data_IF_848112603562
#
_entry.id   IF_848112603562
#
_cell.length_a   1.000
_cell.length_b   1.000
_cell.length_c   1.000
_cell.angle_alpha   90.00
_cell.angle_beta   90.00
_cell.angle_gamma   90.00
#
_symmetry.space_group_name_H-M   'P 1'
#
loop_
_entity.id
_entity.type
_entity.pdbx_description
1 polymer ?
#
# COMPACT_ATOMS: atom_id res chain seq x y z
N UNK A 1 18.52 -2.23 -7.71
CA UNK A 1 18.29 -3.63 -8.40
C UNK A 1 16.47 -2.90 -8.33
N UNK A 2 15.55 -3.49 -9.64
CA UNK A 2 14.30 -3.51 -9.37
C UNK A 2 13.53 -4.32 -9.56
N UNK A 3 13.09 -5.07 -8.40
CA UNK A 3 12.50 -6.46 -9.08
C UNK A 3 11.28 -6.66 -8.22
N UNK A 4 10.12 -7.46 -9.11
CA UNK A 4 9.07 -8.12 -8.45
C UNK A 4 9.48 -9.09 -7.97
N UNK A 5 8.75 -9.88 -7.40
CA UNK A 5 8.69 -11.11 -6.76
C UNK A 5 7.91 -11.75 -7.33
N UNK A 6 7.40 -13.15 -7.80
CA UNK A 6 5.98 -13.60 -8.24
C UNK A 6 6.24 -14.84 -6.85
N UNK A 7 5.78 -13.93 -5.67
CA UNK A 7 5.82 -15.14 -4.64
C UNK A 7 5.22 -14.56 -3.71
N UNK A 8 4.64 -15.22 -2.55
CA UNK A 8 3.82 -14.57 -1.24
C UNK A 8 5.18 -13.75 -0.25
N UNK A 9 4.72 -12.46 -0.04
CA UNK A 9 5.71 -12.19 0.89
C UNK A 9 6.35 -12.25 2.13
N UNK A 10 5.87 -13.27 2.89
CA UNK A 10 6.49 -13.86 3.92
C UNK A 10 7.77 -14.79 3.08
N UNK A 11 7.65 -15.49 2.24
CA UNK A 11 8.72 -15.90 1.71
C UNK A 11 9.87 -15.15 1.36
N UNK A 12 9.17 -13.71 0.69
CA UNK A 12 10.47 -13.11 0.42
C UNK A 12 11.23 -12.02 1.52
N UNK A 13 9.86 -11.75 2.81
CA UNK A 13 10.75 -11.25 3.96
C UNK A 13 11.65 -12.42 4.75
N UNK A 14 11.00 -13.87 4.73
CA UNK A 14 12.33 -14.84 5.45
C UNK A 14 12.93 -15.36 4.41
N UNK A 15 12.95 -15.70 3.37
CA UNK A 15 14.11 -16.71 2.30
C UNK A 15 14.65 -15.31 1.65
N UNK A 16 14.60 -14.13 1.46
CA UNK A 16 15.30 -13.20 0.74
C UNK A 16 16.07 -12.19 1.30
N UNK A 17 17.08 -11.77 1.42
CA UNK A 17 18.15 -10.84 1.74
C UNK A 17 18.06 -9.65 0.98
N UNK A 18 16.94 -8.95 0.74
CA UNK A 18 16.27 -7.53 0.10
C UNK A 18 16.43 -6.44 1.13
N UNK A 19 17.07 -5.95 1.39
CA UNK A 19 17.52 -4.22 2.30
C UNK A 19 16.85 -3.36 1.17
N UNK A 20 16.24 -2.70 2.04
CA UNK A 20 15.30 -2.00 1.80
C UNK A 20 14.99 -0.65 2.80
N UNK A 21 14.78 0.80 1.96
CA UNK A 21 14.91 2.05 3.33
C UNK A 21 13.36 1.68 3.76
N UNK A 22 12.63 1.97 2.57
CA UNK A 22 11.30 2.09 3.65
C UNK A 22 10.27 0.79 2.73
N UNK A 23 9.01 0.65 3.74
CA UNK A 23 7.71 0.45 3.05
C UNK A 23 6.24 1.14 3.40
N UNK A 24 6.22 1.09 2.24
CA UNK A 24 4.47 1.92 2.19
C UNK A 24 3.91 0.18 0.69
N UNK A 25 2.73 0.29 1.92
CA UNK A 25 1.59 -0.86 1.00
C UNK A 25 0.36 -0.18 1.44
N UNK A 26 -0.97 -1.45 0.85
CA UNK A 26 -2.19 -1.32 1.19
C UNK A 26 -2.04 -3.03 1.54
N UNK A 27 -2.06 -3.40 2.20
CA UNK A 27 -2.98 -4.71 2.77
C UNK A 27 -4.52 -5.64 2.07
N UNK A 28 -3.70 -6.56 1.62
CA UNK A 28 -5.43 -7.04 0.87
C UNK A 28 -6.39 -7.23 1.71
N UNK A 29 -7.57 -7.11 1.13
CA UNK A 29 -9.05 -7.10 1.99
C UNK A 29 -9.18 -8.46 2.52
N UNK A 30 -10.04 -8.78 3.43
CA UNK A 30 -10.67 -10.15 3.94
C UNK A 30 -11.02 -10.95 2.77
N UNK A 31 -12.15 -10.04 1.90
CA UNK A 31 -12.74 -11.20 0.44
C UNK A 31 -11.51 -11.47 -0.20
N UNK A 32 -10.34 -10.75 -0.54
CA UNK A 32 -9.42 -10.92 -1.24
C UNK A 32 -8.50 -12.50 -0.93
N UNK A 33 -8.68 -12.02 0.65
CA UNK A 33 -8.08 -13.56 1.24
C UNK A 33 -9.07 -14.88 1.61
N UNK A 34 -10.31 -14.78 0.81
CA UNK A 34 -11.39 -15.66 1.33
C UNK A 34 -11.74 -15.79 2.75
N UNK A 35 -11.57 -14.69 3.09
CA UNK A 35 -12.19 -14.19 5.39
C UNK A 35 -13.16 -13.71 5.16
N UNK A 36 -14.30 -13.46 6.21
CA UNK A 36 -15.41 -12.81 7.06
C UNK A 36 -14.55 -12.34 7.67
N UNK A 37 -15.08 -10.75 7.46
CA UNK A 37 -14.93 -9.43 8.89
C UNK A 37 -15.34 -9.98 10.52
N UNK A 38 -16.05 -10.71 10.26
CA UNK A 38 -16.97 -11.23 11.70
C UNK A 38 -16.23 -12.96 11.79
N UNK A 39 -16.14 -13.78 11.11
CA UNK A 39 -15.92 -15.30 11.58
C UNK A 39 -14.37 -15.15 11.79
N UNK A 40 -13.62 -14.65 10.76
CA UNK A 40 -11.80 -14.87 10.64
C UNK A 40 -11.45 -13.20 11.02
N UNK A 41 -11.90 -12.61 11.77
CA UNK A 41 -11.34 -11.23 12.05
C UNK A 41 -9.79 -11.66 12.75
N UNK A 42 -9.86 -12.40 13.70
CA UNK A 42 -8.66 -13.06 14.46
C UNK A 42 -7.58 -13.47 13.62
N UNK A 43 -7.61 -13.99 12.47
CA UNK A 43 -7.40 -14.81 11.61
C UNK A 43 -6.92 -13.69 10.98
N UNK A 44 -7.07 -12.94 10.41
CA UNK A 44 -6.95 -12.24 9.71
C UNK A 44 -5.75 -11.29 10.35
N UNK A 45 -6.24 -10.86 11.73
CA UNK A 45 -5.34 -9.71 12.23
C UNK A 45 -4.10 -10.48 12.77
N UNK A 46 -3.76 -11.52 13.16
CA UNK A 46 -2.86 -12.61 13.11
C UNK A 46 -1.70 -12.80 11.94
N UNK A 47 -2.25 -13.12 10.77
CA UNK A 47 -1.94 -12.64 9.92
C UNK A 47 -0.74 -11.27 9.07
N UNK A 48 -1.95 -10.48 9.57
CA UNK A 48 -0.85 -9.24 9.51
C UNK A 48 -0.11 -8.91 10.50
N UNK A 49 -0.57 -9.01 11.50
CA UNK A 49 1.10 -9.33 12.88
C UNK A 49 2.03 -10.07 12.27
N UNK A 50 1.67 -11.41 12.02
CA UNK A 50 2.87 -11.87 11.36
C UNK A 50 3.85 -11.33 10.30
N UNK A 51 3.39 -11.17 8.76
CA UNK A 51 3.71 -10.04 8.68
C UNK A 51 4.44 -9.12 8.93
N UNK A 52 3.56 -8.05 9.64
CA UNK A 52 4.35 -6.69 10.04
C UNK A 52 5.49 -7.02 10.45
N UNK A 53 5.79 -7.98 11.59
CA UNK A 53 6.76 -8.53 12.32
C UNK A 53 8.49 -8.56 12.12
N UNK A 54 7.77 -8.99 10.22
CA UNK A 54 9.09 -8.93 9.63
C UNK A 54 9.02 -7.64 8.97
N UNK A 55 9.27 -6.85 9.01
CA UNK A 55 9.20 -5.30 8.34
C UNK A 55 10.36 -4.88 9.06
N UNK A 56 11.56 -4.82 8.33
CA UNK A 56 12.71 -4.18 9.26
C UNK A 56 13.47 -3.29 7.92
N UNK A 57 12.81 -1.67 7.62
CA UNK A 57 13.50 -1.32 6.61
C UNK A 57 14.21 0.11 7.58
N UNK A 58 15.56 0.17 6.54
CA UNK A 58 16.32 0.83 7.11
C UNK A 58 16.53 2.17 8.25
N UNK A 59 15.42 3.06 7.17
CA UNK A 59 14.78 4.15 7.95
C UNK A 59 13.66 4.42 8.90
N UNK A 60 13.28 3.19 9.63
CA UNK A 60 12.75 2.43 10.41
C UNK A 60 11.29 3.22 10.65
N UNK A 61 10.54 3.17 8.99
CA UNK A 61 9.51 4.05 9.04
C UNK A 61 8.46 2.97 8.14
N UNK A 62 7.32 2.68 8.12
CA UNK A 62 6.29 1.65 7.70
C UNK A 62 5.01 2.55 7.11
N UNK A 63 4.48 2.65 5.92
CA UNK A 63 3.47 4.01 6.04
C UNK A 63 2.42 2.21 5.52
N UNK A 64 1.53 2.09 6.12
CA UNK A 64 -0.03 1.55 5.70
C UNK A 64 -1.05 2.24 5.08
N UNK A 65 -1.46 1.71 4.23
CA UNK A 65 -2.57 2.18 3.79
C UNK A 65 -3.82 1.52 3.45
N UNK A 66 -5.20 1.92 4.83
CA UNK A 66 -6.26 0.97 4.62
C UNK A 66 -7.62 1.89 4.50
N UNK A 67 -8.53 1.13 3.61
CA UNK A 67 -10.40 1.62 3.01
C UNK A 67 -10.90 1.25 4.25
N UNK A 68 -11.60 2.03 4.88
CA UNK A 68 -12.84 1.73 5.57
C UNK A 68 -13.68 0.10 4.78
N UNK A 69 -13.80 -0.57 5.65
CA UNK A 69 -14.45 -1.73 4.89
C UNK A 69 -16.01 -2.28 5.78
N UNK A 70 -17.14 -2.11 5.08
CA UNK A 70 -18.48 -2.06 5.72
C UNK A 70 -18.37 -3.41 5.57
N UNK A 71 -19.01 -4.78 6.13
CA UNK A 71 -19.79 -5.76 6.22
C UNK A 71 -20.86 -5.85 6.91
N UNK A 72 -21.84 -6.35 6.00
CA UNK A 72 -23.57 -5.88 6.54
C UNK A 72 -23.72 -5.09 6.87
N UNK A 73 -24.29 -4.37 8.27
CA UNK A 73 -24.27 -3.26 9.05
C UNK A 73 -23.06 -2.34 9.47
N UNK A 74 -21.98 -3.32 9.63
CA UNK A 74 -21.15 -3.01 10.66
C UNK A 74 -19.97 -2.65 9.95
N UNK A 75 -19.34 -1.65 10.49
CA UNK A 75 -18.10 -1.06 9.65
C UNK A 75 -16.77 -1.53 10.32
N UNK A 76 -15.87 -1.84 9.92
CA UNK A 76 -14.59 -2.67 10.45
C UNK A 76 -13.93 -1.36 9.86
N UNK A 77 -13.10 -1.12 11.41
CA UNK A 77 -12.23 -0.34 11.52
C UNK A 77 -10.91 -0.82 11.65
N UNK A 78 -10.35 -1.20 10.24
CA UNK A 78 -9.26 -1.77 9.94
C UNK A 78 -7.93 -0.81 10.18
N UNK A 79 -7.97 0.92 10.29
CA UNK A 79 -6.77 1.77 10.27
C UNK A 79 -6.53 1.42 11.75
N UNK A 80 -7.68 1.32 12.84
CA UNK A 80 -7.54 1.10 14.12
C UNK A 80 -6.78 -0.55 14.58
N UNK A 81 -7.42 -1.48 13.81
CA UNK A 81 -6.61 -2.62 13.85
C UNK A 81 -5.26 -2.73 13.53
N UNK A 82 -4.72 -1.42 12.40
CA UNK A 82 -3.23 -2.05 12.09
C UNK A 82 -2.65 -0.66 12.94
N UNK A 83 -3.28 0.25 13.89
CA UNK A 83 -2.41 0.93 15.08
C UNK A 83 -2.09 0.23 15.74
N UNK A 84 -2.58 -0.86 16.82
CA UNK A 84 -2.84 -1.87 17.89
C UNK A 84 -1.85 -2.64 17.10
N UNK A 85 -2.08 -3.40 16.03
CA UNK A 85 -0.62 -3.97 15.86
C UNK A 85 0.36 -3.46 15.78
N UNK A 86 0.49 -2.11 14.95
CA UNK A 86 1.98 -1.83 14.82
C UNK A 86 2.55 -1.05 16.48
N UNK A 87 1.78 -1.16 17.06
CA UNK A 87 1.93 -0.50 18.51
C UNK A 87 2.75 -1.58 19.34
N UNK A 88 1.81 -2.81 19.11
CA UNK A 88 2.43 -4.11 19.72
C UNK A 88 3.96 -4.86 19.20
N UNK A 89 3.93 -3.85 18.20
CA UNK A 89 5.53 -4.78 17.81
C UNK A 89 6.17 -3.59 17.95
N UNK A 90 5.99 -2.48 18.54
CA UNK A 90 6.87 -1.45 19.39
C UNK A 90 7.28 -0.26 17.98
N UNK A 91 6.41 0.13 17.41
CA UNK A 91 6.06 1.32 16.18
C UNK A 91 5.31 2.39 16.83
N UNK A 92 5.72 3.52 17.07
CA UNK A 92 4.67 4.63 17.41
C UNK A 92 4.06 5.32 16.17
N UNK A 93 3.05 5.80 16.10
CA UNK A 93 2.39 6.65 14.93
C UNK A 93 2.72 8.11 14.91
N UNK A 94 4.07 7.96 13.57
CA UNK A 94 4.20 9.22 12.91
C UNK A 94 2.80 10.52 12.80
N UNK A 95 1.93 10.18 12.09
CA UNK A 95 1.06 10.71 10.75
C UNK A 95 -0.34 9.53 10.24
N UNK A 96 -1.32 10.25 10.55
CA UNK A 96 -2.27 9.93 9.93
C UNK A 96 -3.10 11.14 9.18
N UNK A 97 -3.16 10.28 7.79
CA UNK A 97 -3.62 11.41 7.18
C UNK A 97 -5.13 10.45 6.40
N UNK A 98 -5.61 11.72 5.76
CA UNK A 98 -7.23 10.89 4.98
C UNK A 98 -7.22 11.66 3.79
N UNK A 99 -7.23 10.13 2.85
CA UNK A 99 -7.14 10.45 1.31
C UNK A 99 -8.93 10.31 1.04
N UNK A 100 -9.16 11.50 0.64
CA UNK A 100 -10.25 11.45 -0.20
C UNK A 100 -10.60 11.43 -1.15
N UNK A 101 -11.30 10.28 -1.28
CA UNK A 101 -11.97 9.55 -3.10
C UNK A 101 -12.62 10.79 -3.92
N UNK A 102 -12.55 11.33 -4.91
CA UNK A 102 -13.45 12.06 -5.18
C UNK A 102 -14.56 11.34 -5.89
N UNK A 103 -15.65 12.22 -6.04
CA UNK A 103 -16.78 11.63 -5.95
C UNK A 103 -17.21 10.79 -7.45
N UNK A 104 -17.07 9.87 -7.01
CA UNK A 104 -18.02 8.25 -8.11
C UNK A 104 -19.47 9.10 -7.77
N UNK A 105 -19.86 8.97 -9.27
CA UNK A 105 -21.48 9.32 -9.12
C UNK A 105 -22.04 8.33 -9.05
N UNK A 106 -23.05 8.52 -7.69
CA UNK A 106 -23.05 7.59 -7.24
C UNK A 106 -24.71 7.29 -7.89
N UNK A 107 -24.80 5.66 -8.19
CA UNK A 107 -25.57 5.12 -9.09
C UNK A 107 -26.40 5.02 -7.66
N UNK A 108 -27.88 5.65 -7.95
CA UNK A 108 -28.65 5.73 -6.75
C UNK A 108 -29.75 4.48 -6.96
N UNK A 109 -29.41 3.76 -7.45
CA UNK A 109 -29.85 2.09 -7.74
C UNK A 109 -29.99 1.17 -6.66
N UNK A 110 -28.60 1.40 -5.40
CA UNK A 110 -28.35 0.74 -4.46
C UNK A 110 -28.50 0.93 -3.01
N UNK A 111 -30.27 1.08 -2.94
CA UNK A 111 -31.00 1.65 -1.31
C UNK A 111 -30.57 0.93 -0.12
N UNK A 112 -29.27 0.14 -0.17
CA UNK A 112 -28.88 -0.30 0.81
C UNK A 112 -27.59 -0.52 1.16
N UNK A 113 -27.36 0.42 0.77
CA UNK A 113 -25.52 1.42 1.25
C UNK A 113 -25.65 2.69 1.48
N UNK A 114 -26.19 3.02 2.74
CA UNK A 114 -26.50 4.41 3.22
C UNK A 114 -25.33 4.95 3.76
N UNK A 115 -24.16 4.63 3.30
CA UNK A 115 -22.18 5.45 3.55
C UNK A 115 -21.14 4.85 2.58
N UNK A 116 -21.29 5.35 1.55
CA UNK A 116 -20.13 4.72 0.68
C UNK A 116 -18.57 5.85 1.28
N UNK A 117 -17.94 4.68 2.15
CA UNK A 117 -16.61 5.19 2.58
C UNK A 117 -16.13 5.62 1.11
N UNK A 118 -15.88 6.98 1.12
CA UNK A 118 -14.44 7.41 -0.03
C UNK A 118 -13.29 7.58 0.31
N UNK A 119 -12.90 7.27 1.79
CA UNK A 119 -11.83 7.44 1.98
C UNK A 119 -11.02 6.27 2.42
N UNK A 120 -9.71 6.68 2.34
CA UNK A 120 -8.49 6.12 2.82
C UNK A 120 -7.69 6.32 3.77
N UNK A 121 -7.61 5.91 4.83
CA UNK A 121 -6.23 6.41 5.70
C UNK A 121 -4.93 5.84 5.42
N UNK A 122 -3.91 7.06 5.55
CA UNK A 122 -2.51 6.63 5.63
C UNK A 122 -2.05 6.92 6.42
N UNK A 123 -1.42 6.02 7.20
CA UNK A 123 -0.86 5.38 8.31
C UNK A 123 0.66 5.80 8.26
N UNK A 124 1.51 6.51 8.79
CA UNK A 124 3.07 6.13 8.70
C UNK A 124 3.58 6.17 10.28
N UNK A 125 4.45 5.17 10.36
CA UNK A 125 4.47 4.41 11.93
C UNK A 125 6.08 4.31 11.69
N UNK A 126 6.80 4.67 12.79
CA UNK A 126 8.04 4.57 13.17
C UNK A 126 8.36 3.87 14.57
N UNK A 127 9.49 3.02 14.04
CA UNK A 127 10.24 2.26 15.38
C UNK A 127 11.30 2.98 15.39
N UNK A 128 11.84 3.58 17.12
CA UNK A 128 12.95 3.95 17.51
C UNK A 128 13.55 4.96 16.58
N UNK A 129 14.70 5.43 16.67
CA UNK A 129 15.52 6.91 15.91
C UNK A 129 15.20 6.02 14.42
N UNK A 130 13.42 7.28 13.82
CA UNK A 130 13.85 7.78 12.52
C UNK A 130 14.96 8.04 11.88
N UNK A 131 15.45 7.72 10.66
CA UNK A 131 16.13 8.52 9.59
C UNK A 131 15.44 8.99 8.84
N UNK A 132 14.62 10.57 9.20
CA UNK A 132 14.06 11.04 7.99
C UNK A 132 14.59 11.61 7.15
N UNK A 133 14.46 11.48 5.66
CA UNK A 133 15.81 11.78 4.68
C UNK A 133 14.48 12.74 3.98
N UNK A 134 13.22 13.17 4.06
CA UNK A 134 12.82 13.64 2.94
C UNK A 134 12.52 14.79 3.45
N UNK A 135 12.97 15.51 1.77
CA UNK A 135 13.29 17.23 1.69
C UNK A 135 11.71 17.77 1.39
N UNK A 136 10.64 17.23 0.93
CA UNK A 136 9.37 17.94 0.79
C UNK A 136 8.16 17.02 1.77
N UNK A 137 8.03 17.76 2.61
CA UNK A 137 6.93 17.17 3.41
C UNK A 137 5.43 17.86 3.25
N UNK A 138 4.57 16.75 2.84
CA UNK A 138 3.41 17.00 2.19
C UNK A 138 2.37 17.35 3.47
N UNK A 139 2.25 18.40 3.96
CA UNK A 139 1.94 18.91 5.87
C UNK A 139 -0.09 18.58 5.70
N UNK A 140 -0.47 18.78 4.55
CA UNK A 140 -1.92 18.48 4.38
C UNK A 140 -2.32 17.24 5.29
N UNK A 141 -3.41 17.39 5.90
CA UNK A 141 -4.06 16.36 6.83
C UNK A 141 -5.07 15.27 5.81
N UNK A 142 -5.53 15.94 4.79
CA UNK A 142 -5.96 15.93 3.67
C UNK A 142 -5.41 16.20 2.21
N UNK A 143 -5.75 14.80 2.05
CA UNK A 143 -5.34 14.56 0.64
C UNK A 143 -6.39 14.23 -0.33
N UNK A 144 -6.66 14.94 -1.93
CA UNK A 144 -7.55 14.79 -2.88
C UNK A 144 -6.85 14.60 -3.95
N UNK A 145 -6.68 13.76 -4.53
CA UNK A 145 -6.41 13.46 -6.00
C UNK A 145 -7.46 12.81 -7.03
N UNK A 146 -6.99 13.30 -8.17
CA UNK A 146 -7.77 12.22 -9.25
C UNK A 146 -7.82 11.14 -9.02
N UNK A 147 -8.93 10.42 -9.11
CA UNK A 147 -8.96 8.81 -9.28
C UNK A 147 -9.53 8.60 -10.38
N UNK A 148 -8.89 7.87 -10.90
CA UNK A 148 -9.31 7.12 -12.34
C UNK A 148 -9.21 6.18 -12.31
N UNK A 149 -10.35 5.38 -12.76
CA UNK A 149 -10.43 3.53 -12.88
C UNK A 149 -9.62 3.36 -14.17
N UNK A 150 -8.30 2.92 -14.10
CA UNK A 150 -7.58 2.47 -15.05
C UNK A 150 -8.15 0.83 -15.45
N UNK A 151 -7.85 0.31 -16.54
CA UNK A 151 -8.18 -0.41 -17.38
C UNK A 151 -6.86 -0.79 -17.84
N UNK A 152 -6.66 -2.36 -17.58
CA UNK A 152 -5.03 -2.75 -17.92
C UNK A 152 -5.16 -4.07 -18.20
N UNK A 153 -4.51 -4.16 -19.68
CA UNK A 153 -4.95 -5.08 -20.94
C UNK A 153 -6.47 -5.46 -20.62
N UNK A 154 -7.35 -4.42 -20.59
CA UNK A 154 -8.85 -5.28 -20.55
C UNK A 154 -9.25 -5.48 -19.44
N UNK A 155 -8.85 -5.38 -18.53
CA UNK A 155 -9.28 -5.77 -16.90
C UNK A 155 -9.22 -4.76 -16.10
N UNK A 156 -10.41 -5.02 -15.28
CA UNK A 156 -10.74 -3.32 -14.85
C UNK A 156 -10.40 -3.84 -13.25
N UNK A 157 -9.03 -3.30 -12.60
CA UNK A 157 -8.83 -3.41 -11.28
C UNK A 157 -9.12 -2.45 -10.67
N UNK A 158 -9.82 -3.29 -9.21
CA UNK A 158 -10.59 -1.95 -8.45
C UNK A 158 -9.97 -1.55 -7.38
N UNK A 159 -8.81 -2.44 -6.76
CA UNK A 159 -7.95 -2.89 -5.88
C UNK A 159 -6.64 -1.97 -5.51
N UNK A 160 -6.62 -0.49 -6.45
CA UNK A 160 -5.28 0.38 -6.37
C UNK A 160 -5.67 1.39 -5.81
N UNK A 161 -4.35 1.96 -5.59
CA UNK A 161 -4.37 4.20 -5.32
C UNK A 161 -3.90 4.55 -6.10
N UNK A 162 -4.03 5.77 -6.38
CA UNK A 162 -3.39 6.88 -7.42
C UNK A 162 -2.12 6.82 -7.24
N UNK A 163 -1.40 7.00 -7.97
CA UNK A 163 0.41 7.11 -7.98
C UNK A 163 0.55 8.20 -7.48
N UNK A 164 0.12 9.59 -7.53
CA UNK A 164 0.16 10.71 -7.00
C UNK A 164 0.10 10.54 -5.24
N UNK A 165 -0.76 9.63 -5.01
CA UNK A 165 -0.67 9.53 -3.39
C UNK A 165 -0.02 8.79 -2.72
N UNK A 166 1.00 7.54 -3.59
CA UNK A 166 1.40 6.83 -3.21
C UNK A 166 2.89 7.42 -3.27
N UNK A 167 3.09 8.52 -4.54
CA UNK A 167 4.18 9.30 -4.43
C UNK A 167 4.52 10.28 -3.15
N UNK A 168 3.28 10.85 -2.74
CA UNK A 168 3.61 11.41 -1.89
C UNK A 168 3.48 11.05 -0.53
N UNK A 169 3.59 9.29 0.02
CA UNK A 169 4.05 8.89 0.95
C UNK A 169 5.49 8.46 0.73
N UNK A 170 6.06 7.92 -0.57
CA UNK A 170 7.60 8.01 -0.56
C UNK A 170 8.51 9.12 -0.16
N UNK A 171 8.03 9.97 -0.96
CA UNK A 171 8.87 11.62 -0.51
C UNK A 171 9.15 12.38 0.63
N UNK A 172 7.81 11.66 1.42
CA UNK A 172 7.56 12.12 2.97
C UNK A 172 9.06 12.03 3.41
N UNK A 173 9.17 10.74 3.54
CA UNK A 173 10.48 9.23 3.85
C UNK A 173 11.68 8.53 3.17
N UNK A 174 11.67 9.22 1.73
CA UNK A 174 13.30 8.73 1.19
C UNK A 174 13.56 10.11 0.46
N UNK A 175 14.86 9.44 -0.07
CA UNK A 175 15.54 10.59 -0.62
C UNK A 175 15.93 9.54 -2.46
N UNK A 176 15.97 10.31 -3.11
CA UNK A 176 16.40 9.72 -4.52
C UNK A 176 17.60 8.86 -4.08
N UNK A 177 17.29 7.43 -4.67
CA UNK A 177 18.53 6.51 -4.70
C UNK A 177 17.86 5.63 -3.92
N UNK A 178 17.14 5.89 -2.69
CA UNK A 178 16.72 4.71 -1.89
C UNK A 178 15.68 3.65 -2.31
N UNK A 179 15.58 3.30 -1.21
CA UNK A 179 15.07 1.86 -1.74
C UNK A 179 13.38 1.45 -1.12
N UNK A 180 12.43 1.36 -1.72
CA UNK A 180 10.70 0.88 -1.03
C UNK A 180 10.39 0.03 -1.44
N UNK A 181 10.22 -0.70 -0.49
CA UNK A 181 9.49 -2.23 -0.80
C UNK A 181 8.02 -2.37 0.12
N UNK A 182 7.44 -3.35 -1.31
CA UNK A 182 5.69 -3.43 -0.58
C UNK A 182 5.33 -4.95 -1.09
N UNK A 183 4.93 -5.51 0.31
CA UNK A 183 4.96 -6.62 0.35
C UNK A 183 3.76 -7.26 -0.74
N UNK A 184 2.65 -6.43 -0.65
CA UNK A 184 1.57 -6.91 -1.61
C UNK A 184 1.22 -5.73 -2.93
N UNK A 185 2.28 -5.96 -3.78
CA UNK A 185 2.87 -4.62 -5.08
C UNK A 185 1.54 -4.92 -5.76
N UNK A 186 0.82 -5.77 -5.62
CA UNK A 186 -0.48 -5.57 -6.72
C UNK A 186 -0.02 -5.29 -8.11
N UNK A 187 -0.91 -4.25 -8.94
CA UNK A 187 -0.58 -4.28 -10.44
C UNK A 187 0.55 -3.34 -10.25
N UNK A 188 1.54 -3.02 -9.27
CA UNK A 188 2.61 -2.00 -9.49
C UNK A 188 3.13 -0.68 -9.44
N UNK A 189 1.62 -0.45 -8.22
CA UNK A 189 1.95 1.34 -8.70
C UNK A 189 2.81 1.89 -7.72
N UNK A 190 3.24 1.07 -6.83
CA UNK A 190 4.14 1.82 -5.97
C UNK A 190 5.39 1.60 -6.23
N UNK A 191 5.68 0.89 -7.30
CA UNK A 191 6.93 0.06 -8.31
C UNK A 191 7.18 1.36 -9.22
N UNK A 192 6.16 1.72 -9.77
CA UNK A 192 6.06 2.84 -10.37
C UNK A 192 6.30 4.31 -10.05
N UNK A 193 5.40 4.43 -9.00
CA UNK A 193 5.71 5.55 -8.03
C UNK A 193 7.22 6.03 -7.62
N UNK A 194 7.89 4.61 -7.29
CA UNK A 194 9.17 4.94 -6.69
C UNK A 194 10.30 5.33 -8.18
N UNK A 195 9.88 4.57 -9.12
CA UNK A 195 10.78 4.59 -10.68
C UNK A 195 10.75 6.00 -11.01
N UNK A 196 9.51 6.73 -10.92
CA UNK A 196 9.02 7.71 -10.93
C UNK A 196 9.87 8.52 -10.63
N UNK A 197 9.84 8.63 -9.25
CA UNK A 197 10.57 10.00 -8.44
C UNK A 197 12.07 9.11 -8.09
N UNK A 198 13.13 8.41 -8.87
CA UNK A 198 14.40 7.49 -8.95
C UNK A 198 14.78 6.94 -7.84
N UNK A 199 13.53 6.29 -7.03
CA UNK A 199 13.93 5.54 -6.16
C UNK A 199 14.02 3.96 -6.92
N UNK A 200 14.61 3.06 -5.88
CA UNK A 200 14.40 1.39 -5.94
C UNK A 200 13.14 0.97 -5.76
N UNK A 201 13.00 0.02 -6.08
CA UNK A 201 12.12 -0.90 -5.59
C UNK A 201 11.95 -2.70 -5.73
N UNK A 202 11.56 -3.21 -4.80
CA UNK A 202 11.21 -4.24 -3.89
C UNK A 202 9.39 -4.51 -3.64
N UNK A 203 8.95 -5.33 -4.81
CA UNK A 203 7.66 -5.68 -4.26
C UNK A 203 7.33 -7.36 -4.28
N UNK A 204 6.48 -8.25 -3.61
CA UNK A 204 6.04 -9.21 -3.58
C UNK A 204 4.28 -9.21 -4.63
N UNK A 205 3.70 -10.21 -4.80
CA UNK A 205 3.18 -10.20 -5.49
C UNK A 205 2.61 -11.67 -5.79
N UNK A 206 1.85 -12.61 -5.25
CA UNK A 206 1.56 -13.96 -5.64
C UNK A 206 0.68 -14.32 -6.46
N UNK A 207 0.00 -13.55 -7.07
CA UNK A 207 -1.66 -14.05 -7.88
C UNK A 207 -0.68 -14.10 -9.09
N UNK A 208 -0.17 -14.86 -9.99
CA UNK A 208 0.08 -14.85 -11.29
C UNK A 208 -0.13 -13.86 -12.52
N UNK A 209 -1.32 -13.42 -12.34
CA UNK A 209 -2.16 -12.48 -13.44
C UNK A 209 -2.10 -11.23 -12.79
N UNK A 210 -1.85 -10.43 -11.80
CA UNK A 210 -1.80 -9.39 -11.07
C UNK A 210 -0.09 -9.43 -11.36
N UNK A 211 0.50 -10.23 -10.62
CA UNK A 211 2.13 -10.11 -11.33
C UNK A 211 2.36 -9.74 -12.64
N UNK A 212 1.70 -10.23 -13.18
CA UNK A 212 2.24 -10.36 -15.20
C UNK A 212 1.76 -8.72 -15.38
N UNK A 213 0.83 -7.99 -14.94
CA UNK A 213 0.42 -7.01 -15.12
C UNK A 213 1.29 -5.94 -14.58
N UNK A 214 1.60 -6.43 -13.29
CA UNK A 214 2.91 -5.69 -13.06
C UNK A 214 4.13 -5.41 -13.42
N UNK A 215 4.66 -6.81 -13.81
CA UNK A 215 5.60 -7.09 -14.75
C UNK A 215 5.81 -6.34 -15.69
N UNK A 216 5.10 -6.12 -16.70
CA UNK A 216 4.76 -5.81 -17.91
C UNK A 216 4.63 -4.04 -18.23
N UNK A 217 4.15 -3.74 -16.66
CA UNK A 217 3.64 -1.99 -16.49
C UNK A 217 5.08 -1.39 -16.16
N UNK A 218 6.08 -2.33 -15.48
CA UNK A 218 7.62 -1.69 -15.14
C UNK A 218 8.63 -2.08 -16.09
N UNK A 219 8.71 -3.11 -16.90
CA UNK A 219 9.48 -3.23 -18.13
C UNK A 219 9.29 -2.12 -19.27
N UNK A 220 7.75 -1.23 -19.13
CA UNK A 220 7.44 -0.44 -19.97
C UNK A 220 8.45 0.93 -19.65
N UNK A 221 8.34 1.18 -18.48
CA UNK A 221 9.16 2.06 -17.94
C UNK A 221 10.40 2.15 -18.03
N UNK A 222 11.33 1.00 -18.18
CA UNK A 222 12.48 0.82 -18.48
C UNK A 222 13.20 1.04 -19.96
N UNK A 223 12.14 0.60 -20.53
CA UNK A 223 12.04 0.73 -21.82
C UNK A 223 12.26 2.81 -22.65
N UNK A 224 11.24 2.95 -21.95
CA UNK A 224 10.72 4.53 -22.33
C UNK A 224 12.31 5.19 -22.05
N UNK A 225 12.79 4.54 -20.52
CA UNK A 225 14.42 5.44 -20.14
C UNK A 225 15.26 5.35 -20.71
N UNK A 226 15.58 4.04 -21.67
CA UNK A 226 16.86 4.00 -22.37
C UNK A 226 16.57 4.50 -23.89
N UNK A 227 15.35 5.40 -24.16
CA UNK A 227 15.12 5.94 -25.45
C UNK A 227 15.53 7.36 -25.50
N UNK A 228 15.04 7.72 -24.00
CA UNK A 228 15.44 9.53 -23.92
C UNK A 228 16.94 9.29 -23.29
#
# INVERSE_FOLDING_TARGET
MNEIFHEDCLDTLTKRKIEYDYVCFSPPDYDELNLTPIKDDKEYLDWQKEIYSKLNPTNNVVTIVTSLRRFKARTIPKDYHVYEIMKDLGYYLITKKVWIKPKIDINLGERNNLYRYDNAMVQSFGRGKIKSRGTKRYRADNWTEDYKMEKFDGIRYTYHFPETMISRCIVNFTERGDTVYDPFIGIGTTAIASYNLGRKYYGSEKDEEIYNIAHKRTENLKNIAKKT
#
